data_IF_560075135597
#
_entry.id   IF_560075135597
#
_cell.length_a   1.000
_cell.length_b   1.000
_cell.length_c   1.000
_cell.angle_alpha   90.00
_cell.angle_beta   90.00
_cell.angle_gamma   90.00
#
_symmetry.space_group_name_H-M   'P 1'
#
loop_
_entity.id
_entity.type
_entity.pdbx_description
1 polymer ?
#
# COMPACT_ATOMS: atom_id res chain seq x y z
N UNK A 1 -2.79 -47.67 27.89
CA UNK A 1 -4.18 -46.44 26.94
C UNK A 1 -3.73 -45.04 27.88
N UNK A 2 -3.45 -44.73 29.17
CA UNK A 2 -3.92 -43.95 29.67
C UNK A 2 -2.72 -43.51 29.53
N UNK A 3 -1.36 -43.82 29.73
CA UNK A 3 0.00 -42.67 29.59
C UNK A 3 -0.22 -42.22 28.25
N UNK A 4 -0.43 -42.60 26.74
CA UNK A 4 -0.84 -42.06 26.09
C UNK A 4 -1.47 -41.01 25.35
N UNK A 5 -2.78 -41.33 26.52
CA UNK A 5 -3.83 -40.17 26.68
C UNK A 5 -3.26 -39.00 27.28
N UNK A 6 -2.45 -39.06 28.72
CA UNK A 6 -1.76 -38.25 28.76
C UNK A 6 -0.78 -37.04 28.11
N UNK A 7 0.14 -37.83 27.40
CA UNK A 7 0.80 -36.99 26.15
C UNK A 7 0.41 -36.67 25.13
N UNK A 8 -0.57 -36.80 24.75
CA UNK A 8 -1.35 -36.81 23.56
C UNK A 8 -2.56 -35.07 24.36
N UNK A 9 -2.94 -34.71 25.61
CA UNK A 9 -3.25 -33.91 26.00
C UNK A 9 -2.30 -32.67 26.26
N UNK A 10 -1.07 -33.19 26.80
CA UNK A 10 0.19 -31.93 26.84
C UNK A 10 0.16 -31.56 25.93
N UNK A 11 0.30 -32.00 24.37
CA UNK A 11 0.83 -31.90 23.75
C UNK A 11 -0.01 -30.72 22.95
N UNK A 12 -1.13 -31.24 23.26
CA UNK A 12 -2.40 -30.39 22.44
C UNK A 12 -2.22 -29.05 23.25
N UNK A 13 -1.97 -28.90 24.61
CA UNK A 13 -2.17 -27.71 25.56
C UNK A 13 -0.76 -27.11 25.10
N UNK A 14 0.44 -27.93 24.62
CA UNK A 14 1.49 -26.90 24.04
C UNK A 14 1.03 -25.80 23.48
N UNK A 15 1.09 -26.90 22.01
CA UNK A 15 0.36 -26.59 20.80
C UNK A 15 -0.89 -25.11 21.07
N UNK A 16 -1.62 -24.86 21.27
CA UNK A 16 -2.73 -24.23 21.82
C UNK A 16 -2.06 -22.99 22.29
N UNK A 17 -0.96 -23.01 22.86
CA UNK A 17 -0.29 -21.71 23.38
C UNK A 17 0.74 -21.26 22.13
N UNK A 18 1.39 -21.99 21.75
CA UNK A 18 2.85 -21.86 20.36
C UNK A 18 2.14 -21.29 19.59
N UNK A 19 1.00 -21.66 19.40
CA UNK A 19 0.70 -20.86 17.78
C UNK A 19 0.02 -19.55 18.11
N UNK A 20 -0.68 -19.09 18.88
CA UNK A 20 -0.56 -17.53 19.06
C UNK A 20 0.71 -17.15 19.42
N UNK A 21 1.39 -17.71 20.23
CA UNK A 21 2.56 -17.14 20.55
C UNK A 21 3.44 -16.70 19.06
N UNK A 22 3.67 -17.34 18.00
CA UNK A 22 3.83 -17.83 16.90
C UNK A 22 3.45 -16.48 16.12
N UNK A 23 1.91 -16.19 16.34
CA UNK A 23 1.36 -15.09 15.26
C UNK A 23 1.62 -14.02 15.75
N UNK A 24 1.49 -14.10 17.29
CA UNK A 24 2.06 -12.55 17.84
C UNK A 24 3.47 -11.77 17.24
N UNK A 25 4.35 -12.99 17.53
CA UNK A 25 5.75 -12.52 16.96
C UNK A 25 5.50 -12.37 15.45
N UNK A 26 4.92 -12.77 14.51
CA UNK A 26 5.13 -12.27 12.99
C UNK A 26 4.21 -11.34 13.19
N UNK A 27 3.29 -11.07 13.73
CA UNK A 27 2.62 -9.70 13.51
C UNK A 27 3.34 -8.36 14.28
N UNK A 28 4.35 -8.70 15.24
CA UNK A 28 5.59 -7.76 15.84
C UNK A 28 6.56 -7.60 14.66
N UNK A 29 6.69 -9.25 13.98
CA UNK A 29 7.63 -8.52 12.72
C UNK A 29 7.18 -7.67 11.21
N UNK A 30 6.17 -8.42 10.90
CA UNK A 30 5.73 -7.49 9.85
C UNK A 30 5.16 -5.91 10.42
N UNK A 31 5.49 -5.35 10.91
CA UNK A 31 5.94 -4.36 11.91
C UNK A 31 7.29 -3.54 11.83
N UNK A 32 8.05 -4.17 12.00
CA UNK A 32 9.60 -4.31 11.46
C UNK A 32 9.45 -3.84 10.08
N UNK A 33 9.95 -2.49 9.40
CA UNK A 33 10.21 -2.48 7.93
C UNK A 33 11.56 -2.99 7.11
N UNK A 34 12.42 -3.14 8.85
CA UNK A 34 13.69 -3.84 8.12
C UNK A 34 13.89 -5.85 7.76
N UNK A 35 12.47 -6.01 8.69
CA UNK A 35 12.06 -7.72 8.06
C UNK A 35 11.73 -7.52 7.01
N UNK A 36 10.72 -6.69 5.91
CA UNK A 36 10.23 -6.79 4.84
C UNK A 36 11.44 -6.30 4.22
N UNK A 37 12.16 -5.86 3.87
CA UNK A 37 13.14 -5.47 3.04
C UNK A 37 14.23 -6.67 3.25
N UNK A 38 14.22 -7.80 4.51
CA UNK A 38 15.22 -8.78 4.52
C UNK A 38 15.07 -10.09 3.86
N UNK A 39 13.40 -10.07 3.25
CA UNK A 39 13.14 -11.21 2.31
C UNK A 39 12.83 -10.75 0.88
N UNK A 40 12.19 -9.20 0.75
CA UNK A 40 11.84 -8.44 -0.21
C UNK A 40 12.97 -7.37 -0.77
N UNK A 41 13.96 -7.62 -1.55
CA UNK A 41 15.56 -7.04 -1.96
C UNK A 41 15.40 -5.91 -2.77
N UNK A 42 13.85 -5.15 -2.34
CA UNK A 42 13.97 -4.11 -2.87
C UNK A 42 14.63 -2.57 -1.92
N UNK A 43 16.12 -2.96 -1.99
CA UNK A 43 17.03 -2.06 -1.19
C UNK A 43 17.21 -1.00 -2.14
N UNK A 44 16.88 -0.55 -3.11
CA UNK A 44 16.69 0.73 -3.65
C UNK A 44 15.66 1.11 -3.47
N UNK A 45 14.43 0.82 -3.10
CA UNK A 45 13.07 1.27 -2.89
C UNK A 45 13.07 1.83 -1.50
N UNK A 46 13.96 1.05 -0.58
CA UNK A 46 14.10 1.24 0.91
C UNK A 46 14.53 2.41 1.00
N UNK A 47 16.20 2.59 0.77
CA UNK A 47 16.80 3.84 0.58
C UNK A 47 15.85 4.59 0.32
N UNK A 48 15.40 4.78 -0.77
CA UNK A 48 14.67 5.73 -1.11
C UNK A 48 13.28 6.17 -0.22
N UNK A 49 12.15 5.24 0.16
CA UNK A 49 11.44 5.48 1.75
C UNK A 49 12.55 5.82 2.91
N UNK A 50 13.38 5.51 3.34
CA UNK A 50 13.94 6.31 4.29
C UNK A 50 14.61 7.59 4.02
N UNK A 51 15.31 7.88 2.60
CA UNK A 51 16.12 9.11 2.62
C UNK A 51 15.40 10.42 2.64
N UNK A 52 16.53 11.31 3.21
CA UNK A 52 16.03 12.94 3.01
C UNK A 52 16.75 13.06 2.70
N UNK A 53 17.15 14.34 1.56
CA UNK A 53 15.51 14.84 0.63
C UNK A 53 14.91 13.79 0.26
N UNK A 54 13.84 13.80 0.11
CA UNK A 54 12.05 12.68 0.09
C UNK A 54 12.95 12.82 -1.59
N UNK A 55 13.02 11.55 -2.19
CA UNK A 55 12.94 11.53 -3.75
C UNK A 55 11.93 10.83 -4.54
N UNK A 56 10.40 10.47 -3.85
CA UNK A 56 9.47 9.86 -4.52
C UNK A 56 8.63 9.88 -2.84
N UNK A 57 7.25 9.38 -3.38
CA UNK A 57 6.09 9.95 -2.64
C UNK A 57 6.18 9.10 -1.33
N UNK A 58 7.08 7.97 -1.21
CA UNK A 58 7.00 7.00 -0.14
C UNK A 58 7.99 7.96 1.48
N UNK A 59 8.47 8.85 0.86
CA UNK A 59 9.52 9.31 1.55
C UNK A 59 8.30 10.02 2.93
N UNK A 60 7.80 11.03 2.71
CA UNK A 60 6.57 11.58 3.38
C UNK A 60 5.89 10.74 3.95
N UNK A 61 5.43 9.59 3.75
CA UNK A 61 4.56 8.59 4.73
C UNK A 61 5.90 7.63 5.72
N UNK A 62 6.49 7.47 5.28
CA UNK A 62 7.72 7.39 6.11
C UNK A 62 8.06 8.07 7.42
N UNK A 63 8.27 9.48 7.05
CA UNK A 63 7.90 10.57 8.32
C UNK A 63 6.85 10.89 8.91
N UNK A 64 5.90 10.64 8.56
CA UNK A 64 4.59 9.98 9.14
C UNK A 64 4.76 8.90 10.05
N UNK A 65 5.37 7.91 10.20
CA UNK A 65 6.14 6.52 10.87
C UNK A 65 4.61 5.82 9.81
N UNK A 66 4.55 5.82 8.73
CA UNK A 66 3.92 4.99 7.69
C UNK A 66 5.17 3.92 7.68
N UNK A 67 4.54 2.38 7.64
CA UNK A 67 5.46 1.31 7.74
C UNK A 67 4.83 0.98 6.39
N UNK A 68 5.65 -0.07 5.82
CA UNK A 68 5.37 -0.81 4.91
C UNK A 68 4.31 -1.56 4.70
N UNK A 69 3.87 -2.36 5.84
CA UNK A 69 2.71 -3.05 6.27
C UNK A 69 1.20 -2.25 6.43
N UNK A 70 1.22 -1.04 6.64
CA UNK A 70 0.09 -0.35 6.57
C UNK A 70 -0.31 0.31 4.86
N UNK A 71 0.83 0.33 4.39
CA UNK A 71 -0.12 -0.13 2.72
C UNK A 71 -0.34 -1.06 2.30
N UNK A 72 1.04 -2.02 2.15
CA UNK A 72 0.74 -3.54 1.87
C UNK A 72 0.54 -5.00 2.20
N UNK A 73 -0.34 -4.68 3.93
CA UNK A 73 -0.44 -5.65 4.72
C UNK A 73 -2.21 -5.43 4.37
N UNK A 74 -2.90 -4.85 3.25
CA UNK A 74 -4.33 -4.89 3.24
C UNK A 74 -5.39 -4.38 4.44
N UNK A 75 -6.17 -3.55 4.13
CA UNK A 75 -7.20 -2.84 4.81
C UNK A 75 -8.10 -3.40 5.51
N UNK A 76 -8.53 -4.97 4.80
CA UNK A 76 -9.20 -5.87 5.80
C UNK A 76 -9.05 -7.26 5.69
N UNK A 77 -9.70 -7.49 6.38
CA UNK A 77 -9.57 -9.25 7.01
C UNK A 77 -9.08 -9.87 5.57
N UNK A 78 -9.92 -9.88 4.72
CA UNK A 78 -9.56 -10.59 2.86
C UNK A 78 -8.53 -10.25 2.57
N UNK A 79 -8.20 -8.88 2.14
CA UNK A 79 -7.09 -8.84 1.73
C UNK A 79 -5.99 -8.82 2.99
N UNK A 80 -5.74 -8.81 4.01
CA UNK A 80 -4.65 -9.16 4.77
C UNK A 80 -4.69 -10.78 5.24
N UNK A 81 -5.38 -11.89 4.77
CA UNK A 81 -5.06 -13.07 4.49
C UNK A 81 -4.62 -13.52 3.04
N UNK A 82 -5.43 -13.02 2.18
CA UNK A 82 -4.37 -12.80 0.97
C UNK A 82 -2.87 -12.48 0.85
N UNK A 83 -2.55 -11.58 1.53
CA UNK A 83 -0.95 -11.13 1.69
C UNK A 83 -0.22 -11.88 2.58
N UNK A 84 -0.70 -12.88 3.66
CA UNK A 84 -0.48 -13.40 4.37
C UNK A 84 0.18 -14.96 3.53
N UNK A 85 -1.34 -15.31 2.86
CA UNK A 85 -1.01 -16.48 2.03
C UNK A 85 0.30 -16.30 0.79
N UNK A 86 0.05 -14.88 0.18
CA UNK A 86 1.66 -14.58 -0.46
C UNK A 86 2.99 -14.69 0.63
N UNK A 87 3.14 -14.28 1.35
CA UNK A 87 4.13 -13.69 1.90
C UNK A 87 4.45 -15.33 2.91
N UNK A 88 3.74 -16.14 2.91
CA UNK A 88 3.71 -17.95 3.19
C UNK A 88 4.76 -18.37 2.16
N UNK A 89 3.86 -18.15 0.96
CA UNK A 89 4.69 -19.02 -0.11
C UNK A 89 5.99 -18.59 -0.77
N UNK A 90 5.80 -16.90 -0.69
CA UNK A 90 7.46 -16.91 -0.82
C UNK A 90 9.12 -16.89 0.02
N UNK A 91 7.99 -16.56 1.59
CA UNK A 91 9.17 -17.65 2.49
C UNK A 91 9.64 -19.32 2.47
N UNK A 92 8.17 -20.02 1.86
CA UNK A 92 8.56 -20.73 1.32
C UNK A 92 9.77 -21.11 0.41
N UNK A 93 9.46 -20.32 -0.59
CA UNK A 93 10.38 -20.19 -1.84
C UNK A 93 11.92 -19.97 -1.39
N UNK A 94 11.84 -19.01 -0.60
CA UNK A 94 12.83 -18.69 0.54
C UNK A 94 13.62 -19.74 0.51
N UNK A 95 13.04 -20.33 1.71
CA UNK A 95 13.71 -21.73 2.34
C UNK A 95 14.39 -22.85 1.75
N UNK A 96 13.51 -22.94 0.25
CA UNK A 96 13.54 -23.90 -0.38
C UNK A 96 15.26 -23.33 -1.65
N UNK A 97 15.41 -21.85 -1.01
CA UNK A 97 16.40 -21.70 -2.36
C UNK A 97 15.91 -21.51 -3.53
N UNK A 98 14.78 -21.12 -3.87
CA UNK A 98 14.15 -21.05 -4.78
C UNK A 98 13.28 -19.66 -5.19
N UNK A 99 14.06 -18.09 -4.69
CA UNK A 99 13.24 -17.54 -4.30
C UNK A 99 13.53 -16.32 -5.25
N UNK A 100 13.01 -15.71 -5.81
CA UNK A 100 13.11 -14.46 -6.90
C UNK A 100 12.30 -13.46 -6.92
N UNK A 101 12.89 -12.22 -6.20
CA UNK A 101 12.50 -11.22 -5.65
C UNK A 101 11.30 -10.27 -7.44
N UNK A 102 10.48 -10.33 -6.82
CA UNK A 102 9.07 -9.87 -7.60
C UNK A 102 9.34 -8.65 -8.55
N UNK A 103 9.31 -8.65 -9.77
CA UNK A 103 9.28 -7.37 -10.25
C UNK A 103 7.88 -6.42 -10.46
N UNK A 104 7.06 -6.65 -9.85
CA UNK A 104 5.62 -6.21 -9.55
C UNK A 104 5.01 -6.92 -8.46
N UNK A 105 4.27 -6.11 -8.18
CA UNK A 105 2.89 -6.46 -6.83
C UNK A 105 1.76 -7.31 -7.56
N UNK A 106 2.40 -8.38 -6.43
CA UNK A 106 0.80 -9.68 -7.04
C UNK A 106 -0.39 -9.06 -6.88
N UNK A 107 -0.41 -8.86 -5.41
CA UNK A 107 -1.50 -7.74 -5.04
C UNK A 107 -1.59 -6.57 -4.66
N UNK A 108 -2.29 -5.42 -6.35
CA UNK A 108 -2.50 -4.61 -6.13
C UNK A 108 -3.08 -3.50 -5.14
N UNK A 109 -2.58 -2.66 -5.04
CA UNK A 109 -3.23 -1.57 -4.06
C UNK A 109 -4.21 -0.87 -3.90
N UNK A 110 -5.57 -0.83 -3.18
CA UNK A 110 -6.72 -0.51 -3.95
C UNK A 110 -6.76 0.75 -2.75
N UNK A 111 -7.44 1.38 -3.32
CA UNK A 111 -8.08 2.92 -2.94
C UNK A 111 -7.95 2.94 -1.52
N UNK A 112 -8.77 1.67 -0.62
CA UNK A 112 -8.82 1.44 0.76
C UNK A 112 -7.57 1.31 1.59
N UNK A 113 -6.91 0.89 0.91
CA UNK A 113 -5.07 1.12 1.59
C UNK A 113 -5.01 2.61 2.17
N UNK A 114 -5.37 3.32 1.05
CA UNK A 114 -4.72 4.72 1.48
C UNK A 114 -6.19 5.60 2.13
N UNK A 115 -7.30 5.06 1.96
CA UNK A 115 -8.48 6.11 2.81
C UNK A 115 -8.29 5.65 4.39
N UNK A 116 -7.63 4.87 4.53
CA UNK A 116 -7.35 4.25 6.21
C UNK A 116 -6.48 5.59 6.72
N UNK A 117 -5.89 6.28 6.17
CA UNK A 117 -5.25 7.45 6.85
C UNK A 117 -5.86 8.93 6.14
N UNK A 118 -6.04 8.41 4.71
CA UNK A 118 -6.85 9.70 3.34
C UNK A 118 -8.25 10.09 4.05
N UNK A 119 -9.40 9.38 4.05
CA UNK A 119 -10.48 9.81 4.56
C UNK A 119 -10.51 11.28 5.15
N UNK A 120 -9.72 11.22 6.54
CA UNK A 120 -10.15 13.34 7.00
C UNK A 120 -9.74 14.10 6.07
N UNK A 121 -8.48 13.72 5.29
CA UNK A 121 -7.97 14.95 4.44
C UNK A 121 -8.74 15.14 3.35
N UNK A 122 -9.54 14.18 2.83
CA UNK A 122 -10.81 14.00 1.32
C UNK A 122 -11.59 14.63 2.20
N UNK A 123 -12.29 14.02 3.19
CA UNK A 123 -13.14 15.32 4.01
C UNK A 123 -13.09 16.77 4.15
N UNK A 124 -12.10 17.13 4.48
CA UNK A 124 -11.45 18.08 4.13
C UNK A 124 -11.38 19.19 3.37
N UNK A 125 -10.96 18.71 2.15
CA UNK A 125 -10.90 19.41 1.04
C UNK A 125 -12.70 20.11 0.75
N UNK A 126 -12.46 21.71 0.75
CA UNK A 126 -13.51 22.10 0.13
C UNK A 126 -14.49 21.95 -1.03
N UNK A 127 -15.38 21.51 -1.44
CA UNK A 127 -16.30 21.48 -2.47
C UNK A 127 -15.86 22.91 -3.03
N UNK A 128 -15.65 22.54 -4.68
CA UNK A 128 -15.27 23.69 -5.19
C UNK A 128 -16.80 24.24 -5.66
N UNK A 129 -17.31 25.26 -6.12
CA UNK A 129 -18.25 26.34 -6.67
C UNK A 129 -18.59 25.50 -7.90
N UNK A 130 -19.51 25.43 -8.56
CA UNK A 130 -19.65 25.09 -10.01
C UNK A 130 -18.56 26.42 -11.03
N UNK A 131 -18.99 27.29 -10.95
CA UNK A 131 -17.64 27.92 -11.31
C UNK A 131 -16.40 27.30 -11.63
N UNK A 132 -15.48 26.78 -10.24
CA UNK A 132 -14.51 26.63 -9.87
C UNK A 132 -14.62 25.43 -10.64
N UNK A 133 -15.50 24.16 -10.63
CA UNK A 133 -15.70 22.81 -11.40
C UNK A 133 -15.16 23.41 -12.89
N UNK A 134 -16.11 24.51 -13.41
CA UNK A 134 -15.75 23.99 -15.07
C UNK A 134 -14.46 24.57 -14.71
N UNK A 135 -13.82 25.48 -14.32
CA UNK A 135 -12.84 26.01 -14.44
C UNK A 135 -11.52 25.13 -14.28
N UNK A 136 -11.57 24.36 -12.98
CA UNK A 136 -10.75 22.95 -13.30
C UNK A 136 -10.76 21.81 -13.93
N UNK A 137 -11.93 21.63 -14.73
CA UNK A 137 -12.29 20.86 -15.77
C UNK A 137 -11.70 20.69 -16.69
N UNK A 138 -10.84 19.56 -16.95
CA UNK A 138 -9.58 19.81 -17.86
C UNK A 138 -8.11 20.31 -17.27
N UNK A 139 -7.85 20.38 -16.09
CA UNK A 139 -6.82 21.00 -15.61
C UNK A 139 -6.16 20.14 -14.73
N UNK A 140 -5.38 19.24 -14.68
CA UNK A 140 -4.44 18.36 -14.02
C UNK A 140 -3.97 18.94 -12.80
N UNK A 141 -4.59 18.98 -11.25
CA UNK A 141 -4.32 19.54 -10.56
C UNK A 141 -4.81 18.88 -9.03
N UNK A 142 -4.64 19.18 -8.19
CA UNK A 142 -4.60 19.19 -6.89
C UNK A 142 -6.34 19.10 -6.61
N UNK A 143 -7.22 19.98 -7.65
CA UNK A 143 -8.36 19.58 -6.84
C UNK A 143 -9.60 18.62 -8.00
N UNK A 144 -8.78 17.58 -8.40
CA UNK A 144 -10.01 16.23 -9.01
C UNK A 144 -10.63 15.96 -7.33
N UNK A 145 -10.19 15.42 -6.35
CA UNK A 145 -10.73 15.10 -5.04
C UNK A 145 -11.64 16.28 -4.62
N UNK A 146 -12.11 17.36 -4.80
CA UNK A 146 -13.13 18.55 -4.67
C UNK A 146 -14.63 18.63 -6.15
N UNK A 147 -13.91 18.05 -6.87
CA UNK A 147 -14.89 18.07 -8.23
C UNK A 147 -16.28 17.00 -7.65
N UNK A 148 -17.39 17.21 -7.52
CA UNK A 148 -18.31 16.28 -7.39
C UNK A 148 -18.68 15.10 -8.18
N UNK A 149 -18.51 15.94 -9.67
CA UNK A 149 -19.20 14.90 -11.10
C UNK A 149 -17.78 13.50 -11.18
N UNK A 150 -16.78 13.57 -10.46
CA UNK A 150 -15.76 12.82 -10.31
C UNK A 150 -16.18 11.43 -9.02
N UNK A 151 -17.08 11.62 -8.50
CA UNK A 151 -17.68 10.92 -7.10
C UNK A 151 -17.95 9.39 -7.37
N UNK A 152 -18.47 9.19 -8.61
CA UNK A 152 -19.17 8.00 -9.46
C UNK A 152 -17.93 7.81 -10.17
N UNK A 153 -16.58 8.53 -10.32
CA UNK A 153 -15.71 7.54 -11.40
C UNK A 153 -14.90 6.78 -10.30
N UNK A 154 -14.61 5.80 -9.96
CA UNK A 154 -13.86 4.51 -9.79
C UNK A 154 -12.64 4.24 -10.46
N UNK A 155 -11.10 5.15 -9.97
CA UNK A 155 -10.17 5.51 -10.65
C UNK A 155 -9.35 5.10 -8.48
N UNK A 156 -8.46 3.99 -9.13
CA UNK A 156 -7.63 3.67 -7.46
C UNK A 156 -6.18 4.60 -7.24
N UNK A 157 -6.82 5.32 -6.03
CA UNK A 157 -5.61 6.12 -5.53
C UNK A 157 -4.15 6.16 -6.19
N UNK A 158 -3.69 4.50 -6.20
CA UNK A 158 -2.10 4.78 -6.85
C UNK A 158 -1.72 4.84 -7.85
N UNK A 159 -3.12 4.61 -8.85
CA UNK A 159 -3.10 5.24 -10.37
C UNK A 159 -2.37 6.67 -10.78
N UNK A 160 -3.11 7.59 -10.21
CA UNK A 160 -2.58 9.29 -9.65
C UNK A 160 -1.51 9.37 -8.72
N UNK A 161 -1.14 8.99 -7.60
CA UNK A 161 0.07 8.62 -6.64
C UNK A 161 0.74 7.51 -6.89
N UNK A 162 1.18 7.49 -7.63
CA UNK A 162 2.45 6.32 -7.64
C UNK A 162 3.89 6.57 -6.67
N UNK A 163 3.30 5.19 -5.72
CA UNK A 163 4.49 5.27 -4.41
C UNK A 163 5.77 5.80 -4.80
N UNK A 164 6.63 4.71 -5.69
CA UNK A 164 7.63 4.09 -5.31
C UNK A 164 8.70 4.80 -6.83
N UNK A 165 8.49 5.88 -7.37
CA UNK A 165 8.77 6.54 -8.58
C UNK A 165 9.36 7.81 -8.36
N UNK A 166 10.35 7.74 -9.16
CA UNK A 166 11.35 8.96 -9.00
C UNK A 166 10.80 10.34 -10.32
N UNK A 167 10.01 9.31 -10.69
CA UNK A 167 9.56 10.94 -12.09
C UNK A 167 8.28 11.68 -11.78
N UNK A 168 8.06 11.98 -10.34
CA UNK A 168 6.85 12.17 -9.89
C UNK A 168 7.91 13.74 -8.74
N UNK A 169 7.29 14.74 -8.80
CA UNK A 169 7.63 15.89 -8.19
C UNK A 169 7.19 16.30 -6.91
N UNK A 170 7.68 16.54 -5.70
CA UNK A 170 7.01 17.46 -4.77
C UNK A 170 6.12 18.37 -5.05
N UNK A 171 6.46 19.22 -5.54
CA UNK A 171 5.79 20.38 -5.96
C UNK A 171 4.20 20.04 -6.44
N UNK A 172 4.35 19.36 -7.08
CA UNK A 172 2.75 18.43 -7.75
C UNK A 172 2.32 17.32 -6.92
N UNK A 173 2.70 17.32 -5.39
CA UNK A 173 2.43 16.41 -4.48
C UNK A 173 2.70 14.86 -5.10
N UNK A 174 3.97 15.00 -5.70
CA UNK A 174 4.54 13.67 -5.92
C UNK A 174 3.82 12.98 -7.61
N UNK A 175 2.81 13.51 -7.86
CA UNK A 175 2.25 13.37 -9.29
C UNK A 175 2.98 13.21 -10.57
N UNK A 176 3.32 12.44 -11.44
CA UNK A 176 3.98 12.46 -12.44
C UNK A 176 2.91 12.71 -13.49
N UNK A 177 3.08 14.12 -14.21
CA UNK A 177 2.10 14.37 -15.17
C UNK A 177 2.04 12.87 -16.56
N UNK A 178 3.38 12.67 -17.11
CA UNK A 178 3.38 11.84 -18.05
C UNK A 178 2.48 10.86 -17.60
N UNK A 179 2.25 10.01 -16.63
CA UNK A 179 1.44 8.55 -15.89
C UNK A 179 -0.04 8.98 -16.05
N UNK A 180 -0.49 10.43 -15.04
CA UNK A 180 -1.62 11.06 -14.64
C UNK A 180 -2.38 11.37 -15.84
N UNK A 181 -2.04 11.89 -17.18
CA UNK A 181 -2.58 12.56 -17.98
C UNK A 181 -3.12 11.22 -18.96
N UNK A 182 -2.78 10.14 -19.04
CA UNK A 182 -3.45 9.17 -20.07
C UNK A 182 -4.59 8.49 -18.99
N UNK A 183 -4.46 8.67 -18.02
CA UNK A 183 -5.81 8.10 -17.03
C UNK A 183 -6.92 8.98 -17.31
N UNK A 184 -6.60 10.46 -17.18
CA UNK A 184 -7.16 11.66 -17.53
C UNK A 184 -8.27 11.03 -18.90
N UNK A 185 -7.36 10.94 -19.62
CA UNK A 185 -7.53 10.70 -21.04
C UNK A 185 -8.56 9.89 -21.91
N UNK A 186 -8.68 8.83 -20.62
CA UNK A 186 -9.64 7.91 -20.72
C UNK A 186 -11.04 8.17 -20.83
N UNK A 187 -11.47 9.09 -19.95
CA UNK A 187 -12.37 10.26 -20.05
C UNK A 187 -12.30 11.32 -20.77
N UNK A 188 -11.77 12.05 -20.77
CA UNK A 188 -11.61 13.36 -21.46
C UNK A 188 -9.98 13.42 -22.90
N UNK A 189 -10.89 12.58 -23.69
CA UNK A 189 -9.87 12.55 -24.82
C UNK A 189 -9.17 14.01 -25.34
N UNK A 190 -9.86 14.70 -25.24
CA UNK A 190 -9.25 16.58 -25.88
C UNK A 190 -8.36 16.72 -24.37
N UNK A 191 -8.26 16.36 -23.43
CA UNK A 191 -7.42 16.84 -22.75
C UNK A 191 -5.81 17.01 -23.18
N UNK A 192 -5.35 18.51 -22.71
CA UNK A 192 -3.98 18.81 -22.80
C UNK A 192 -3.99 19.39 -24.91
N UNK A 193 -5.02 19.23 -25.22
CA UNK A 193 -4.82 19.66 -26.81
C UNK A 193 -5.01 21.36 -26.70
#
# INVERSE_FOLDING_TARGET
MRRKLKWGMVALAGLSVLVPLFFVGLVAKERDNNFCVSCHLHDEKFKRFVSVPFTDLTGPHHAKNVRCIDCHGGADLNMQLRVWIHAAWDTGKFIIGNYQEPEFMHLELRSKECTQCHTPILKSAPALSAEQEEAFEGRAGNAYHSIRAHDTVRITCIRCHTAHTTDSEPKLQYIARSRVEPVCRKCHPTLGE
#
